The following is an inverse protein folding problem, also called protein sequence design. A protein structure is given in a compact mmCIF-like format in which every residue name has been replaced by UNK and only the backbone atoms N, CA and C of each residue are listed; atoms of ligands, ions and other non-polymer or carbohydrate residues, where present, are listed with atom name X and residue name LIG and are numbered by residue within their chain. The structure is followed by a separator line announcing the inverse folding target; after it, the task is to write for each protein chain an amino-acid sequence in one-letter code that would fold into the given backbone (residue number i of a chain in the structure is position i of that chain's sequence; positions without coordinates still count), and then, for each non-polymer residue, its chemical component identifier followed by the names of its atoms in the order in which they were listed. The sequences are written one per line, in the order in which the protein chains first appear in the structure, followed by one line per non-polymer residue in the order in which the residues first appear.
data_IF_123650267404
#
_entry.id   IF_123650267404
#
_cell.length_a   1.000
_cell.length_b   1.000
_cell.length_c   1.000
_cell.angle_alpha   90.00
_cell.angle_beta   90.00
_cell.angle_gamma   90.00
#
_symmetry.space_group_name_H-M   'P 1'
#
loop_
_entity.id
_entity.type
_entity.pdbx_description
1 polymer ?
#
# COMPACT_ATOMS: atom_id res chain seq x y z
N UNK A 1 5.88 -3.00 -8.87
CA UNK A 1 5.13 -1.93 -7.86
C UNK A 1 5.76 -0.52 -7.43
N UNK A 2 5.16 0.28 -7.58
CA UNK A 2 5.06 1.85 -7.39
C UNK A 2 4.94 2.87 -6.05
N UNK A 3 5.59 3.42 -5.05
CA UNK A 3 4.54 4.13 -4.11
C UNK A 3 5.42 5.44 -4.36
N UNK A 4 4.91 6.50 -4.26
CA UNK A 4 4.99 7.67 -4.59
C UNK A 4 3.92 9.00 -3.62
N UNK A 5 4.47 9.75 -3.23
CA UNK A 5 3.84 10.98 -2.31
C UNK A 5 3.26 11.77 -3.30
N UNK A 6 1.78 12.11 -3.09
CA UNK A 6 0.15 13.04 -3.80
C UNK A 6 0.38 14.19 -2.75
N UNK A 7 0.42 13.76 -1.31
CA UNK A 7 -0.06 15.06 -0.49
C UNK A 7 0.41 14.93 0.72
N UNK A 8 0.96 15.74 1.66
CA UNK A 8 0.92 15.59 3.03
C UNK A 8 -0.04 17.24 3.64
N UNK A 9 -0.33 17.08 5.10
CA UNK A 9 -0.45 18.42 5.59
C UNK A 9 0.95 19.11 5.84
N UNK A 10 0.97 20.21 5.54
CA UNK A 10 2.19 21.64 5.41
C UNK A 10 2.71 21.39 6.72
N UNK A 11 4.11 21.15 6.68
CA UNK A 11 4.62 21.41 8.00
C UNK A 11 4.37 20.84 9.34
N UNK A 12 4.15 19.20 8.36
CA UNK A 12 3.15 17.95 8.61
C UNK A 12 3.50 17.59 10.63
N UNK A 13 4.96 17.84 10.96
CA UNK A 13 5.26 17.53 12.53
C UNK A 13 5.43 19.03 13.69
N UNK A 14 5.64 19.52 12.64
CA UNK A 14 5.13 20.99 13.71
C UNK A 14 3.89 21.38 13.89
N UNK A 15 3.52 21.04 12.78
CA UNK A 15 1.43 20.93 12.90
C UNK A 15 1.40 20.02 13.93
N UNK A 16 1.33 19.33 14.02
CA UNK A 16 0.82 18.22 15.42
C UNK A 16 1.54 18.28 16.45
N UNK A 17 2.66 19.26 16.74
CA UNK A 17 3.12 19.37 17.88
C UNK A 17 2.40 20.58 18.80
N UNK A 18 2.27 21.77 17.63
CA UNK A 18 1.74 22.72 17.76
C UNK A 18 0.04 22.84 18.39
N UNK A 19 -0.57 21.65 17.62
CA UNK A 19 -1.93 21.10 18.37
C UNK A 19 -1.41 20.39 19.85
N UNK A 20 -0.17 19.70 19.61
CA UNK A 20 -0.69 18.72 21.11
C UNK A 20 -0.02 20.07 22.03
N UNK A 21 0.19 21.16 22.27
CA UNK A 21 0.36 21.80 23.05
C UNK A 21 -0.77 22.97 23.54
N UNK A 22 -1.94 22.62 22.94
CA UNK A 22 -3.09 23.15 23.09
C UNK A 22 -3.90 23.80 24.12
N UNK A 23 -2.59 23.06 25.91
CA UNK A 23 -3.38 22.90 26.36
C UNK A 23 -2.38 24.41 27.46
N UNK A 24 -1.21 24.59 26.51
CA UNK A 24 0.45 25.03 26.87
C UNK A 24 0.24 26.49 25.95
N UNK A 25 -0.20 27.12 26.03
CA UNK A 25 -0.80 28.50 24.58
C UNK A 25 0.98 29.15 24.38
N UNK A 26 1.52 29.57 25.54
CA UNK A 26 2.79 29.99 25.56
C UNK A 26 3.95 29.58 25.02
N UNK A 27 3.82 28.24 25.08
CA UNK A 27 4.84 27.18 24.41
C UNK A 27 4.24 26.65 23.21
N UNK A 28 3.12 26.86 22.79
CA UNK A 28 2.16 26.55 21.43
C UNK A 28 2.98 26.47 19.69
N UNK A 29 3.74 27.76 19.48
CA UNK A 29 4.78 27.80 18.72
C UNK A 29 5.94 27.59 18.86
N UNK A 30 6.60 27.13 19.95
CA UNK A 30 8.16 26.64 20.46
C UNK A 30 8.28 25.43 19.29
N UNK A 31 9.79 25.92 18.13
CA UNK A 31 10.08 25.24 17.58
C UNK A 31 10.90 23.65 17.84
N UNK A 32 11.02 23.48 19.12
CA UNK A 32 12.02 22.51 19.54
C UNK A 32 10.47 21.43 19.49
N UNK A 33 9.90 20.73 18.87
CA UNK A 33 9.32 19.97 18.61
C UNK A 33 9.59 18.30 18.34
N UNK A 34 10.66 17.50 18.17
CA UNK A 34 11.18 16.41 18.36
C UNK A 34 10.93 15.30 19.61
N UNK A 35 11.42 16.45 20.62
CA UNK A 35 11.44 15.61 21.85
C UNK A 35 9.64 15.28 22.41
N UNK A 36 8.57 16.08 21.96
CA UNK A 36 7.61 16.33 22.24
C UNK A 36 6.96 15.36 21.65
N UNK A 37 6.91 14.95 19.96
CA UNK A 37 6.91 13.43 19.57
C UNK A 37 7.31 12.47 19.78
N UNK A 38 8.35 12.65 20.16
CA UNK A 38 9.07 11.24 20.94
C UNK A 38 8.30 10.33 22.24
N UNK A 39 8.18 11.79 23.15
CA UNK A 39 7.33 11.28 24.36
C UNK A 39 5.85 11.45 23.68
N UNK A 40 5.09 11.32 23.21
CA UNK A 40 3.59 10.94 23.03
C UNK A 40 3.95 9.51 22.22
N UNK A 41 4.76 9.21 21.62
CA UNK A 41 5.29 7.94 21.13
C UNK A 41 4.91 6.98 22.23
N UNK A 42 6.12 7.44 22.98
CA UNK A 42 6.66 6.52 23.98
C UNK A 42 5.56 6.25 24.93
N UNK A 43 4.65 7.49 25.23
CA UNK A 43 3.85 7.09 26.09
C UNK A 43 2.21 6.95 25.72
N UNK A 44 2.21 6.55 24.30
CA UNK A 44 1.32 5.78 23.84
C UNK A 44 -0.72 7.00 23.62
N UNK A 45 0.05 8.53 23.64
CA UNK A 45 -0.81 9.34 23.29
C UNK A 45 -1.13 9.56 22.11
N UNK A 46 -1.51 8.86 21.17
CA UNK A 46 -2.06 8.85 19.88
C UNK A 46 -2.86 9.33 19.20
N UNK A 47 -3.59 10.48 19.65
CA UNK A 47 -4.57 11.41 19.51
C UNK A 47 -3.75 12.52 18.75
N UNK A 48 -2.29 12.74 19.19
CA UNK A 48 -1.69 13.55 18.41
C UNK A 48 -0.85 13.42 16.87
N UNK A 49 -0.94 11.89 16.13
CA UNK A 49 -0.53 11.28 15.41
C UNK A 49 -1.99 11.64 14.35
N UNK A 50 -3.29 11.85 14.93
CA UNK A 50 -4.28 12.53 13.71
C UNK A 50 -4.46 13.18 13.23
N UNK A 51 -3.47 14.09 13.48
CA UNK A 51 -4.27 15.76 13.28
C UNK A 51 -3.00 15.76 12.01
N UNK A 52 -2.68 14.78 11.36
CA UNK A 52 -1.68 15.05 10.14
C UNK A 52 -2.13 14.37 8.93
N UNK A 53 -1.80 14.20 8.10
CA UNK A 53 -2.07 13.09 7.09
C UNK A 53 -1.55 13.05 5.77
N UNK A 54 -1.75 11.93 5.29
CA UNK A 54 -0.92 12.25 3.94
C UNK A 54 -1.85 11.13 2.72
N UNK A 55 -1.40 11.44 1.95
CA UNK A 55 -1.47 10.49 0.54
C UNK A 55 -0.56 10.16 -0.25
N UNK A 56 -0.80 8.68 -0.50
CA UNK A 56 0.31 8.05 -1.14
C UNK A 56 -0.47 7.24 -2.69
N UNK A 57 0.30 7.43 -3.76
CA UNK A 57 -0.11 6.77 -4.80
C UNK A 57 0.23 4.87 -4.85
N UNK A 58 -0.28 3.90 -5.20
CA UNK A 58 -0.03 2.86 -4.87
C UNK A 58 0.10 2.23 -6.16
N UNK A 59 0.59 1.84 -7.14
CA UNK A 59 0.79 0.87 -8.00
C UNK A 59 0.87 -0.54 -8.06
N UNK A 60 -0.01 -1.34 -7.67
CA UNK A 60 0.40 -2.74 -7.45
C UNK A 60 -0.71 -3.77 -8.16
N UNK A 61 -1.00 -4.93 -7.96
CA UNK A 61 -2.56 -5.56 -8.63
C UNK A 61 -3.83 -5.78 -7.60
N UNK A 62 -4.53 -6.43 -8.58
CA UNK A 62 -6.04 -6.54 -7.92
C UNK A 62 -6.11 -7.34 -6.48
N UNK A 63 -5.12 -8.37 -6.72
CA UNK A 63 -4.93 -9.10 -5.78
C UNK A 63 -4.79 -8.40 -4.42
N UNK A 64 -3.79 -7.65 -4.55
CA UNK A 64 -2.95 -7.05 -3.14
C UNK A 64 -4.07 -5.89 -2.83
N UNK A 65 -4.48 -5.31 -3.92
CA UNK A 65 -5.12 -4.01 -3.54
C UNK A 65 -6.44 -4.44 -2.82
N UNK A 66 -6.94 -5.79 -2.93
CA UNK A 66 -7.97 -6.24 -2.25
C UNK A 66 -7.34 -6.14 -0.63
N UNK A 67 -6.39 -6.92 -0.09
CA UNK A 67 -5.90 -6.63 0.89
C UNK A 67 -5.69 -5.10 1.90
N UNK A 68 -5.26 -4.17 0.71
CA UNK A 68 -5.18 -2.90 1.22
C UNK A 68 -6.51 -2.16 1.44
N UNK A 69 -7.24 -2.54 0.65
CA UNK A 69 -9.00 -1.88 1.15
C UNK A 69 -9.00 -2.36 2.16
N UNK A 70 -8.79 -3.21 2.58
CA UNK A 70 -9.70 -3.62 3.87
C UNK A 70 -8.99 -2.85 5.60
N UNK A 71 -8.12 -2.23 5.31
CA UNK A 71 -7.73 -0.74 6.32
C UNK A 71 -8.25 0.44 6.50
N UNK A 72 -9.82 -0.20 7.21
CA UNK A 72 -10.91 1.02 7.74
C UNK A 72 -10.11 2.53 8.04
N UNK A 73 -9.18 2.18 8.69
CA UNK A 73 -8.31 3.76 8.78
C UNK A 73 -8.00 4.89 7.98
N UNK A 74 -8.17 4.11 6.55
CA UNK A 74 -7.81 5.06 5.62
C UNK A 74 -8.96 5.06 4.75
N UNK A 75 -9.07 6.36 3.65
CA UNK A 75 -10.27 6.28 2.30
C UNK A 75 -9.22 6.08 1.55
N UNK A 76 -9.97 5.76 0.42
CA UNK A 76 -9.36 5.25 -0.63
C UNK A 76 -9.69 5.55 -1.91
N UNK A 77 -9.32 5.70 -3.56
CA UNK A 77 -9.86 5.97 -4.43
C UNK A 77 -8.91 5.14 -5.17
N UNK A 78 -9.24 4.04 -6.21
CA UNK A 78 -8.97 3.00 -7.12
C UNK A 78 -9.40 2.83 -8.32
N UNK A 79 -8.14 2.68 -9.23
CA UNK A 79 -8.63 3.26 -10.48
C UNK A 79 -9.61 1.76 -11.09
N UNK A 80 -10.70 3.01 -11.70
CA UNK A 80 -11.51 1.81 -11.87
C UNK A 80 -11.89 0.97 -13.36
N UNK A 81 -12.11 -0.16 -13.31
CA UNK A 81 -12.40 -0.90 -14.35
C UNK A 81 -13.55 -0.88 -15.05
N UNK A 82 -14.61 -0.18 -14.27
CA UNK A 82 -16.06 0.13 -15.44
C UNK A 82 -15.33 1.60 -15.83
N UNK A 83 -14.85 2.22 -15.85
CA UNK A 83 -14.82 3.65 -16.35
C UNK A 83 -13.47 3.42 -17.83
N UNK A 84 -12.31 3.18 -17.14
CA UNK A 84 -11.29 2.83 -18.07
C UNK A 84 -10.79 1.56 -18.36
N UNK A 85 -10.15 0.92 -19.58
CA UNK A 85 -9.58 -0.19 -20.00
C UNK A 85 -8.66 -0.88 -19.32
N UNK A 86 -8.56 -2.05 -18.59
CA UNK A 86 -7.38 -2.63 -17.94
C UNK A 86 -6.30 -2.65 -18.32
N UNK A 87 -5.87 -2.31 -19.94
CA UNK A 87 -4.78 -2.23 -20.29
C UNK A 87 -4.14 -1.13 -20.05
N UNK A 88 -4.79 0.08 -19.54
CA UNK A 88 -4.01 1.55 -19.91
C UNK A 88 -3.23 1.18 -17.98
N UNK A 89 -3.35 0.63 -17.17
CA UNK A 89 -2.33 0.78 -16.01
C UNK A 89 -0.92 -0.43 -16.99
N UNK A 90 -0.78 -0.60 -18.15
CA UNK A 90 0.06 -1.82 -18.42
C UNK A 90 -0.32 -3.19 -18.94
N UNK A 91 0.71 -4.07 -18.67
CA UNK A 91 0.13 -5.44 -19.02
C UNK A 91 0.25 -6.53 -17.43
N UNK A 92 -0.04 -7.33 -17.54
CA UNK A 92 -0.40 -8.52 -16.60
C UNK A 92 0.78 -9.01 -16.41
N UNK A 93 1.73 -9.06 -15.33
CA UNK A 93 2.58 -9.19 -14.89
C UNK A 93 2.40 -10.81 -14.10
N UNK A 94 3.67 -11.92 -14.50
CA UNK A 94 3.76 -13.17 -13.28
C UNK A 94 3.87 -12.16 -12.13
N UNK A 95 2.97 -12.96 -11.11
CA UNK A 95 2.97 -13.93 -9.73
C UNK A 95 4.52 -14.10 -9.76
N UNK A 96 5.21 -13.62 -8.63
CA UNK A 96 6.69 -14.47 -7.91
C UNK A 96 6.18 -15.59 -7.69
N UNK A 97 5.98 -16.98 -7.99
CA UNK A 97 5.40 -18.50 -7.54
C UNK A 97 6.46 -19.17 -6.38
N UNK A 98 5.87 -18.42 -5.37
CA UNK A 98 6.44 -19.54 -3.85
C UNK A 98 5.74 -20.99 -3.53
N UNK A 99 6.35 -21.86 -2.86
CA UNK A 99 6.01 -23.04 -2.35
C UNK A 99 4.98 -22.40 -0.82
N UNK A 100 3.66 -23.53 -1.08
CA UNK A 100 3.24 -23.39 0.26
C UNK A 100 3.97 -23.52 1.42
N UNK A 101 4.13 -22.43 2.62
CA UNK A 101 4.57 -22.94 4.13
C UNK A 101 3.75 -24.26 4.83
N UNK A 102 4.24 -25.08 5.05
CA UNK A 102 3.62 -26.49 5.70
C UNK A 102 2.94 -26.02 7.24
N UNK A 103 3.24 -25.20 7.48
CA UNK A 103 3.30 -25.08 9.14
C UNK A 103 2.40 -23.76 9.36
N UNK A 104 2.38 -22.21 8.46
CA UNK A 104 2.07 -21.38 8.58
C UNK A 104 1.03 -21.16 6.99
N UNK A 105 -0.50 -21.36 7.01
CA UNK A 105 -0.57 -21.59 5.87
C UNK A 105 -1.03 -19.93 5.32
N UNK A 106 -0.62 -19.03 5.81
CA UNK A 106 -0.66 -17.90 5.20
C UNK A 106 1.01 -17.26 4.69
N UNK A 107 1.24 -18.08 5.12
CA UNK A 107 3.20 -17.93 4.11
C UNK A 107 3.37 -18.91 3.20
N UNK A 108 4.33 -18.49 2.34
CA UNK A 108 5.38 -19.14 1.52
C UNK A 108 6.71 -18.96 1.46
N UNK A 109 7.55 -19.88 1.07
CA UNK A 109 8.81 -20.00 0.81
C UNK A 109 9.43 -20.36 -0.33
N UNK A 110 10.71 -19.93 -0.08
CA UNK A 110 11.14 -19.22 -1.49
C UNK A 110 11.90 -20.57 -2.28
N UNK A 111 11.28 -22.01 -1.75
CA UNK A 111 12.14 -23.11 -2.66
C UNK A 111 11.75 -24.20 -3.10
N UNK A 112 10.43 -23.52 -3.97
CA UNK A 112 9.24 -23.77 -4.98
C UNK A 112 10.56 -24.70 -6.25
N UNK A 113 10.23 -26.04 -6.30
CA UNK A 113 11.69 -26.29 -7.60
C UNK A 113 11.48 -25.69 -8.61
N UNK A 114 12.55 -25.30 -9.21
CA UNK A 114 12.69 -24.46 -10.33
C UNK A 114 11.95 -25.02 -11.56
N UNK A 115 11.99 -26.10 -11.77
CA UNK A 115 11.06 -27.08 -13.26
C UNK A 115 9.75 -26.91 -13.61
N UNK A 116 9.52 -27.18 -12.03
CA UNK A 116 8.17 -26.89 -11.32
C UNK A 116 7.33 -25.53 -11.80
N UNK A 117 8.27 -24.34 -11.24
CA UNK A 117 8.14 -23.10 -11.24
C UNK A 117 8.09 -22.61 -12.57
N UNK A 118 9.01 -23.25 -13.65
CA UNK A 118 9.30 -22.63 -15.01
C UNK A 118 7.96 -23.19 -15.85
N UNK A 119 7.27 -24.51 -15.76
CA UNK A 119 6.81 -25.54 -16.01
C UNK A 119 5.15 -24.63 -15.88
N UNK A 120 5.09 -24.36 -14.82
CA UNK A 120 3.66 -23.13 -14.24
C UNK A 120 3.89 -21.79 -14.85
N UNK A 121 4.78 -20.87 -15.08
CA UNK A 121 4.85 -19.97 -15.36
C UNK A 121 4.83 -20.04 -16.99
N UNK A 122 5.25 -20.65 -17.50
CA UNK A 122 4.52 -20.88 -19.09
C UNK A 122 3.33 -21.33 -19.49
N UNK A 123 2.17 -21.47 -18.44
CA UNK A 123 1.19 -21.84 -18.33
C UNK A 123 0.40 -21.15 -18.18
N UNK A 124 0.53 -20.56 -17.04
CA UNK A 124 0.03 -18.53 -16.67
C UNK A 124 0.25 -17.75 -17.79
N UNK A 125 1.31 -17.68 -18.04
CA UNK A 125 1.65 -17.05 -19.46
C UNK A 125 1.11 -17.18 -20.58
N UNK A 126 0.79 -17.99 -21.08
CA UNK A 126 -0.55 -18.28 -22.49
C UNK A 126 -2.13 -18.53 -21.65
N UNK A 127 -2.10 -18.72 -20.34
CA UNK A 127 -3.65 -17.94 -19.86
C UNK A 127 -3.95 -16.94 -19.60
N UNK A 128 -2.92 -15.22 -19.11
CA UNK A 128 -3.20 -14.79 -19.31
C UNK A 128 -2.97 -13.85 -20.65
N UNK A 129 -1.93 -14.22 -21.41
CA UNK A 129 -2.55 -13.85 -22.74
C UNK A 129 -3.98 -14.09 -23.57
N UNK A 130 -4.16 -15.09 -23.22
CA UNK A 130 -5.86 -15.49 -23.54
C UNK A 130 -6.81 -14.80 -22.90
N UNK A 131 -6.60 -14.78 -21.47
CA UNK A 131 -7.90 -13.87 -21.00
C UNK A 131 -7.37 -12.33 -21.49
N UNK A 132 -6.47 -11.40 -21.73
CA UNK A 132 -6.32 -10.57 -22.28
C UNK A 132 -6.86 -10.28 -23.95
N UNK A 133 -6.61 -11.25 -24.18
CA UNK A 133 -7.43 -11.10 -25.99
C UNK A 133 -8.89 -11.59 -26.39
N UNK A 134 -8.84 -12.19 -25.05
CA UNK A 134 -10.55 -12.61 -24.27
C UNK A 134 -11.38 -11.13 -24.39
N UNK A 135 -10.77 -10.09 -23.05
CA UNK A 135 -11.01 -9.22 -23.12
C UNK A 135 -11.09 -7.92 -24.08
N UNK A 136 -9.95 -7.79 -24.73
CA UNK A 136 -10.45 -6.91 -25.99
C UNK A 136 -10.80 -6.89 -26.70
N UNK A 137 -11.52 -8.55 -27.37
CA UNK A 137 -12.21 -8.68 -28.02
C UNK A 137 -13.83 -8.78 -27.46
N UNK A 138 -13.64 -8.45 -26.44
CA UNK A 138 -15.09 -8.33 -25.89
C UNK A 138 -15.43 -6.91 -25.77
N UNK A 139 -14.10 -6.08 -25.39
CA UNK A 139 -14.77 -4.50 -25.86
C UNK A 139 -15.15 -4.19 -26.83
N UNK A 140 -13.79 -4.74 -27.96
CA UNK A 140 -14.22 -4.70 -29.71
C UNK A 140 -15.85 -4.72 -30.32
N UNK A 141 -16.16 -5.88 -30.01
CA UNK A 141 -17.60 -6.64 -29.62
C UNK A 141 -18.69 -5.29 -28.90
N UNK A 142 -18.04 -4.76 -28.63
CA UNK A 142 -19.44 -3.43 -27.53
C UNK A 142 -19.97 -4.12 -26.52
N UNK A 143 -19.16 -5.29 -25.49
CA UNK A 143 -19.25 -5.10 -24.33
C UNK A 143 -18.88 -4.39 -23.23
N UNK A 144 -19.73 -4.19 -22.02
CA UNK A 144 -19.84 -3.09 -21.06
C UNK A 144 -18.85 -3.34 -20.48
N UNK A 145 -17.24 -2.95 -20.25
CA UNK A 145 -15.97 -2.59 -19.39
C UNK A 145 -16.60 -3.67 -17.87
N UNK A 146 -17.63 -3.75 -17.35
CA UNK A 146 -18.03 -4.31 -16.00
C UNK A 146 -18.15 -5.31 -15.97
N UNK A 147 -18.64 -5.92 -17.40
CA UNK A 147 -18.60 -7.69 -17.81
C UNK A 147 -17.26 -8.35 -18.33
N UNK A 148 -16.79 -7.63 -19.23
CA UNK A 148 -15.68 -7.24 -19.87
C UNK A 148 -14.72 -7.83 -18.99
N UNK A 149 -14.12 -7.08 -17.91
CA UNK A 149 -12.84 -7.21 -16.48
C UNK A 149 -13.36 -8.91 -15.54
N UNK A 150 -14.30 -8.94 -15.91
CA UNK A 150 -14.54 -10.08 -15.20
C UNK A 150 -13.93 -11.77 -15.89
N UNK A 151 -13.19 -11.73 -16.77
CA UNK A 151 -12.37 -12.60 -17.62
C UNK A 151 -10.61 -12.33 -17.25
N UNK A 152 -10.51 -11.28 -16.76
CA UNK A 152 -9.03 -10.87 -16.53
C UNK A 152 -8.39 -11.54 -15.16
N UNK A 153 -7.29 -11.85 -14.93
CA UNK A 153 -6.74 -12.58 -13.77
C UNK A 153 -6.31 -11.52 -12.60
N UNK A 154 -6.58 -11.94 -11.20
CA UNK A 154 -6.11 -11.38 -10.00
C UNK A 154 -4.97 -10.35 -10.01
N UNK A 155 -4.15 -10.80 -10.75
CA UNK A 155 -2.50 -10.27 -10.73
C UNK A 155 -2.62 -9.04 -12.12
N UNK A 156 -3.91 -8.23 -12.51
CA UNK A 156 -4.11 -7.25 -13.24
C UNK A 156 -3.75 -6.13 -12.29
N UNK A 157 -3.11 -5.33 -13.24
CA UNK A 157 -2.64 -4.21 -12.51
C UNK A 157 -4.21 -3.01 -11.78
N UNK A 158 -3.43 -2.35 -10.78
CA UNK A 158 -4.29 -1.38 -10.61
C UNK A 158 -3.26 -0.32 -9.71
N UNK A 159 -4.19 0.84 -9.50
CA UNK A 159 -3.61 2.11 -8.94
C UNK A 159 -4.66 2.96 -7.98
N UNK A 160 -3.97 2.44 -6.52
CA UNK A 160 -4.53 2.94 -5.56
C UNK A 160 -3.87 4.70 -4.81
N UNK A 161 -4.75 5.22 -4.88
CA UNK A 161 -4.88 6.60 -3.70
C UNK A 161 -5.15 6.21 -2.38
N UNK A 162 -4.27 6.37 -1.33
CA UNK A 162 -4.75 5.68 -0.52
C UNK A 162 -4.18 7.03 0.85
N UNK A 163 -5.65 7.74 2.02
CA UNK A 163 -5.14 8.48 2.34
C UNK A 163 -5.45 8.12 4.04
N UNK A 164 -4.55 8.70 4.57
CA UNK A 164 -4.37 8.39 6.27
C UNK A 164 -3.85 9.19 7.43
N UNK A 165 -4.35 9.47 8.66
CA UNK A 165 -3.35 10.14 9.40
C UNK A 165 -2.08 9.22 9.90
N UNK A 166 -1.23 10.33 9.95
CA UNK A 166 0.18 9.56 10.37
C UNK A 166 0.28 8.93 11.65
N UNK A 167 -1.15 8.53 12.40
CA UNK A 167 -1.14 7.26 13.37
C UNK A 167 -1.79 6.49 12.18
N UNK A 168 -2.72 6.29 11.58
CA UNK A 168 -3.17 5.25 10.32
C UNK A 168 -1.78 4.40 9.68
N UNK A 169 -1.12 5.27 8.89
CA UNK A 169 0.07 5.15 8.52
C UNK A 169 1.30 4.49 9.22
N UNK A 170 1.42 4.79 10.42
CA UNK A 170 2.61 3.90 11.64
C UNK A 170 2.03 2.43 12.01
N UNK A 171 0.86 2.31 11.91
CA UNK A 171 -0.17 1.28 12.27
C UNK A 171 -0.05 0.73 11.12
N UNK A 172 -0.30 1.00 9.58
CA UNK A 172 -0.25 0.17 8.97
C UNK A 172 1.13 -0.16 8.58
N UNK A 173 1.82 0.25 8.60
CA UNK A 173 3.36 -0.21 8.05
C UNK A 173 4.05 -1.09 8.86
N UNK A 174 3.82 -1.12 10.43
CA UNK A 174 3.81 -1.99 11.37
C UNK A 174 3.58 -3.42 11.13
N UNK A 175 2.60 -3.26 10.87
CA UNK A 175 1.45 -4.34 10.77
C UNK A 175 1.99 -5.11 9.57
N UNK A 176 2.18 -4.73 8.21
CA UNK A 176 2.85 -5.08 6.60
C UNK A 176 3.67 -5.24 6.50
N UNK A 177 4.84 -4.80 7.27
CA UNK A 177 6.05 -5.06 7.27
C UNK A 177 6.54 -6.18 8.15
N UNK A 178 5.41 -6.63 9.11
CA UNK A 178 5.87 -7.54 9.99
C UNK A 178 6.05 -9.18 9.31
N UNK A 179 6.53 -9.89 9.66
CA UNK A 179 6.71 -11.43 9.07
C UNK A 179 5.21 -12.51 9.43
N UNK A 180 5.33 -12.87 8.53
CA UNK A 180 3.75 -13.36 7.72
C UNK A 180 2.71 -12.70 6.77
N UNK A 181 2.92 -11.49 6.61
CA UNK A 181 2.61 -10.64 5.27
C UNK A 181 3.18 -10.94 4.08
N UNK A 182 1.90 -11.26 3.25
CA UNK A 182 2.07 -11.33 1.91
C UNK A 182 3.43 -10.72 1.29
N UNK A 183 4.30 -11.04 0.59
CA UNK A 183 5.51 -10.88 -0.11
C UNK A 183 5.14 -9.41 -0.82
N UNK A 184 4.38 -9.14 -1.38
CA UNK A 184 4.24 -8.16 -2.10
C UNK A 184 3.37 -7.23 -1.28
N UNK A 185 2.51 -7.42 -0.50
CA UNK A 185 2.24 -6.86 0.46
C UNK A 185 3.44 -6.06 1.30
N UNK A 186 3.87 -6.77 1.76
CA UNK A 186 4.71 -6.07 2.94
C UNK A 186 6.11 -5.31 1.97
N UNK A 187 6.31 -5.60 0.62
CA UNK A 187 7.38 -4.62 -0.53
C UNK A 187 6.70 -3.32 -0.12
N UNK A 188 5.29 -3.40 -0.75
CA UNK A 188 4.41 -1.98 -0.72
C UNK A 188 4.60 -1.26 0.65
N UNK A 189 4.04 -1.53 1.96
CA UNK A 189 4.61 -1.31 3.41
C UNK A 189 6.21 -0.92 3.46
N UNK A 190 6.45 -1.30 3.00
CA UNK A 190 8.53 -1.25 3.26
C UNK A 190 8.61 0.05 2.64
N UNK A 191 8.12 0.20 0.99
CA UNK A 191 8.04 1.64 0.49
C UNK A 191 7.30 2.27 0.63
N UNK A 192 5.88 2.53 1.56
CA UNK A 192 5.13 2.85 2.50
C UNK A 192 6.31 3.77 2.83
N UNK A 193 6.88 2.94 4.37
CA UNK A 193 7.82 3.35 4.80
C UNK A 193 9.11 3.86 4.48
N UNK A 194 9.44 4.00 3.26
CA UNK A 194 10.57 4.64 3.08
C UNK A 194 9.99 6.27 2.44
N UNK A 195 8.71 6.49 2.20
CA UNK A 195 8.02 7.96 2.23
C UNK A 195 7.64 8.76 3.46
N UNK A 196 7.21 7.59 3.90
CA UNK A 196 6.71 8.37 5.64
C UNK A 196 8.25 8.61 5.89
N UNK A 197 9.32 8.35 6.54
CA UNK A 197 10.06 8.37 6.69
C UNK A 197 11.09 10.10 6.27
N UNK A 198 11.08 9.99 5.19
CA UNK A 198 11.36 10.61 4.52
C UNK A 198 9.97 12.66 4.85
N UNK A 199 8.81 11.98 5.15
CA UNK A 199 8.05 13.32 5.46
C UNK A 199 7.74 13.11 6.89
N UNK A 200 8.30 12.56 7.79
CA UNK A 200 7.80 12.52 9.27
C UNK A 200 9.19 12.19 9.93
N UNK A 201 10.37 13.09 9.68
CA UNK A 201 11.76 12.00 10.17
C UNK A 201 11.88 12.21 11.81
N UNK A 202 11.19 13.32 12.11
CA UNK A 202 11.47 13.16 14.04
C UNK A 202 10.39 11.91 14.69
N UNK A 203 9.26 11.98 13.86
CA UNK A 203 8.19 10.41 14.19
C UNK A 203 9.23 9.52 13.96
N UNK A 204 9.91 9.27 12.73
CA UNK A 204 10.59 7.89 12.35
C UNK A 204 11.31 7.58 13.31
N UNK A 205 12.43 8.68 13.79
CA UNK A 205 13.46 8.75 14.89
C UNK A 205 12.66 8.02 15.85
N UNK A 206 11.24 8.51 16.25
CA UNK A 206 11.53 8.06 17.34
C UNK A 206 10.53 6.89 17.77
N UNK A 207 10.02 5.82 16.38
CA UNK A 207 9.42 4.65 15.96
C UNK A 207 10.99 3.69 15.76
N UNK A 208 12.22 4.61 15.89
CA UNK A 208 13.35 3.44 15.66
C UNK A 208 13.43 3.21 13.82
N UNK A 209 12.59 3.62 13.21
CA UNK A 209 12.61 3.03 11.34
C UNK A 209 13.71 3.92 10.79
N UNK A 210 14.61 4.46 11.25
CA UNK A 210 15.71 5.10 10.89
C UNK A 210 17.37 5.04 12.24
#
# INVERSE_FOLDING_TARGET
MNVELISITPDAEKTMAHIARVSNPNNQDNPKYAGLLKYCIKHNHWSVFEQSSMTLEIETTRAIAAQILRHRSFTFQEFSQRYAQSNELGQIELPDLRKQDLKNRQNSTDDLDPFVRQKLEAQMITLFSSAQALYNQMIEEGVAKECARMVLPLCTPTRIYMTGSCRSWIHYIELRSAHGTQKEHMEIAEACRKVFTKQFPSVSEALEWV
#
